data_IF_231306790568
#
_entry.id   IF_231306790568
#
_cell.length_a   1.000
_cell.length_b   1.000
_cell.length_c   1.000
_cell.angle_alpha   90.00
_cell.angle_beta   90.00
_cell.angle_gamma   90.00
#
_symmetry.space_group_name_H-M   'P 1'
#
loop_
_entity.id
_entity.type
_entity.pdbx_description
1 polymer ?
#
# COMPACT_ATOMS: atom_id res chain seq x y z
N UNK A 1 -30.12 -4.66 -8.27
CA UNK A 1 -28.76 -5.55 -8.55
C UNK A 1 -28.34 -5.72 -7.30
N UNK A 2 -28.18 -5.65 -6.05
CA UNK A 2 -27.73 -6.22 -4.95
C UNK A 2 -28.03 -7.65 -4.75
N UNK A 3 -28.71 -8.19 -5.57
CA UNK A 3 -29.12 -9.55 -5.14
C UNK A 3 -28.18 -10.77 -5.26
N UNK A 4 -26.74 -10.64 -6.03
CA UNK A 4 -25.68 -11.90 -6.11
C UNK A 4 -24.85 -11.53 -5.72
N UNK A 5 -24.86 -11.36 -4.08
CA UNK A 5 -23.36 -11.58 -3.47
C UNK A 5 -23.26 -13.15 -3.43
N UNK A 6 -22.03 -13.00 -3.65
CA UNK A 6 -22.04 -15.16 -3.50
C UNK A 6 -21.77 -15.51 -2.53
N UNK A 7 -21.94 -14.85 -1.43
CA UNK A 7 -22.44 -15.30 0.38
C UNK A 7 -23.68 -15.18 1.19
N UNK A 8 -24.23 -14.57 -0.01
CA UNK A 8 -25.59 -13.95 1.20
C UNK A 8 -25.23 -12.66 1.86
N UNK A 9 -23.91 -12.48 2.54
CA UNK A 9 -23.10 -11.35 3.26
C UNK A 9 -22.78 -10.59 2.16
N UNK A 10 -22.79 -9.06 3.20
CA UNK A 10 -22.25 -7.67 2.22
C UNK A 10 -21.00 -8.10 2.77
N UNK A 11 -19.63 -8.51 1.56
CA UNK A 11 -18.26 -8.34 1.61
C UNK A 11 -17.84 -7.16 1.02
N UNK A 12 -16.58 -6.20 1.61
CA UNK A 12 -16.43 -4.97 1.35
C UNK A 12 -15.22 -5.15 0.03
N UNK A 13 -14.74 -6.39 -0.22
CA UNK A 13 -14.31 -6.95 -2.17
C UNK A 13 -15.51 -6.77 -2.66
N UNK A 14 -16.77 -7.57 -2.75
CA UNK A 14 -17.89 -7.15 -4.08
C UNK A 14 -18.31 -6.18 -3.72
N UNK A 15 -18.68 -5.39 -2.77
CA UNK A 15 -19.01 -3.84 -3.15
C UNK A 15 -18.11 -2.81 -3.40
N UNK A 16 -16.91 -3.52 -3.04
CA UNK A 16 -15.63 -1.96 -4.41
C UNK A 16 -15.75 -2.71 -5.90
N UNK A 17 -16.24 -3.88 -5.71
CA UNK A 17 -16.25 -4.42 -7.61
C UNK A 17 -17.57 -3.90 -8.17
N UNK A 18 -18.83 -4.28 -7.28
CA UNK A 18 -20.07 -3.48 -7.81
C UNK A 18 -20.05 -1.87 -8.00
N UNK A 19 -19.09 -0.75 -7.12
CA UNK A 19 -19.26 0.32 -7.69
C UNK A 19 -18.32 0.51 -8.43
N UNK A 20 -17.26 -0.29 -8.41
CA UNK A 20 -16.49 0.38 -10.23
C UNK A 20 -17.38 0.34 -11.29
N UNK A 21 -18.18 -1.08 -11.20
CA UNK A 21 -19.08 -1.10 -12.22
C UNK A 21 -20.37 -0.13 -12.26
N UNK A 22 -20.38 0.37 -11.46
CA UNK A 22 -21.06 1.23 -12.00
C UNK A 22 -20.70 2.87 -12.59
N UNK A 23 -19.32 2.81 -13.11
CA UNK A 23 -18.72 3.67 -14.28
C UNK A 23 -19.02 3.32 -15.39
N UNK A 24 -18.53 4.37 -16.37
CA UNK A 24 -18.65 3.79 -17.88
C UNK A 24 -17.12 3.51 -18.66
N UNK A 25 -16.42 3.55 -17.54
CA UNK A 25 -14.59 3.20 -17.56
C UNK A 25 -14.62 2.58 -16.01
N UNK A 26 -13.42 1.78 -16.30
CA UNK A 26 -12.22 1.13 -15.20
C UNK A 26 -11.94 2.69 -14.46
N UNK A 27 -11.37 3.19 -14.90
CA UNK A 27 -10.89 4.81 -14.15
C UNK A 27 -11.93 5.03 -13.83
N UNK A 28 -13.60 5.46 -13.52
CA UNK A 28 -14.84 6.75 -13.42
C UNK A 28 -15.25 5.58 -12.61
N UNK A 29 -14.98 4.25 -12.50
CA UNK A 29 -15.31 3.68 -11.27
C UNK A 29 -14.47 3.45 -10.11
N UNK A 30 -13.24 3.47 -10.01
CA UNK A 30 -12.08 3.42 -9.46
C UNK A 30 -12.52 5.10 -8.58
N UNK A 31 -12.45 6.14 -9.72
CA UNK A 31 -13.08 7.72 -9.22
C UNK A 31 -13.80 7.43 -7.99
N UNK A 32 -15.24 6.79 -8.51
CA UNK A 32 -16.00 6.73 -7.56
C UNK A 32 -16.21 5.69 -6.54
N UNK A 33 -15.50 5.35 -6.49
CA UNK A 33 -14.84 4.93 -4.97
C UNK A 33 -14.29 5.15 -4.07
N UNK A 34 -13.00 5.85 -4.57
CA UNK A 34 -12.35 6.72 -3.86
C UNK A 34 -13.07 8.09 -3.16
N UNK A 35 -14.06 8.30 -4.04
CA UNK A 35 -14.55 9.45 -3.62
C UNK A 35 -15.95 9.11 -2.69
N UNK A 36 -16.19 8.49 -2.57
CA UNK A 36 -18.10 7.73 -2.02
C UNK A 36 -17.10 7.20 -1.07
N UNK A 37 -16.48 6.24 -0.75
CA UNK A 37 -15.91 5.17 0.80
C UNK A 37 -15.09 6.14 1.19
N UNK A 38 -15.20 6.04 2.30
CA UNK A 38 -15.15 6.66 3.92
C UNK A 38 -13.87 5.57 3.84
N UNK A 39 -12.55 6.32 3.83
CA UNK A 39 -11.64 5.48 4.78
C UNK A 39 -10.36 5.09 3.68
N UNK A 40 -9.76 4.16 4.08
CA UNK A 40 -8.50 4.14 3.34
C UNK A 40 -9.12 2.71 1.96
N UNK A 41 -9.29 2.77 0.94
CA UNK A 41 -9.40 1.69 0.01
C UNK A 41 -8.42 1.77 -1.64
N UNK A 42 -7.10 1.02 -0.93
CA UNK A 42 -5.93 0.89 -1.97
C UNK A 42 -6.76 -0.64 -2.81
N UNK A 43 -6.63 -0.65 -4.08
CA UNK A 43 -7.01 -1.74 -4.67
C UNK A 43 -6.46 -2.51 -5.86
N UNK A 44 -6.39 -3.13 -6.43
CA UNK A 44 -5.83 -3.81 -7.64
C UNK A 44 -7.10 -4.22 -8.65
N UNK A 45 -6.89 -4.41 -9.61
CA UNK A 45 -8.21 -4.27 -10.46
C UNK A 45 -7.82 -5.30 -11.36
N UNK A 46 -8.01 -6.58 -11.29
CA UNK A 46 -7.46 -7.42 -12.68
C UNK A 46 -8.88 -6.89 -13.64
N UNK A 47 -8.27 -6.98 -15.22
CA UNK A 47 -8.90 -6.72 -16.53
C UNK A 47 -8.40 -7.88 -16.92
N UNK A 48 -9.55 -8.24 -18.04
CA UNK A 48 -8.74 -8.90 -19.28
C UNK A 48 -7.68 -8.44 -20.36
N UNK A 49 -6.93 -7.51 -20.21
CA UNK A 49 -5.88 -6.53 -20.88
C UNK A 49 -5.15 -6.21 -19.42
N UNK A 50 -5.35 -5.57 -18.70
CA UNK A 50 -4.48 -5.09 -17.69
C UNK A 50 -4.76 -5.70 -15.83
N UNK A 51 -4.27 -4.98 -15.21
CA UNK A 51 -3.72 -4.72 -13.85
C UNK A 51 -3.56 -3.15 -13.76
N UNK A 52 -5.45 -2.63 -12.79
CA UNK A 52 -5.23 -1.20 -12.62
C UNK A 52 -5.18 -1.27 -11.49
N UNK A 53 -3.65 -0.36 -10.67
CA UNK A 53 -3.62 0.05 -9.17
C UNK A 53 -3.62 0.70 -8.40
N UNK A 54 -4.29 1.57 -7.53
CA UNK A 54 -5.08 2.68 -7.63
C UNK A 54 -4.36 2.45 -5.84
N UNK A 55 -3.85 3.59 -5.66
CA UNK A 55 -3.83 3.67 -4.24
C UNK A 55 -4.72 5.07 -3.42
N UNK A 56 -5.10 4.61 -2.04
CA UNK A 56 -6.00 5.38 -1.89
C UNK A 56 -5.78 6.74 -1.77
N UNK A 57 -7.19 7.58 -2.05
CA UNK A 57 -7.29 9.06 -1.86
C UNK A 57 -5.93 9.68 -0.94
N UNK A 58 -5.75 9.57 -0.14
CA UNK A 58 -4.78 9.93 0.94
C UNK A 58 -3.42 9.60 0.89
N UNK A 59 -2.87 8.49 0.23
CA UNK A 59 -2.37 7.35 0.73
C UNK A 59 -1.78 6.53 1.67
N UNK A 60 -2.63 6.43 2.49
CA UNK A 60 -2.35 5.61 3.71
C UNK A 60 -2.55 4.09 3.76
N UNK A 61 -3.00 3.66 2.91
CA UNK A 61 -2.48 1.79 2.26
C UNK A 61 -1.59 2.35 1.45
N UNK A 62 0.12 1.37 1.17
CA UNK A 62 0.63 1.78 0.00
C UNK A 62 0.57 0.70 -0.60
N UNK A 63 0.92 0.98 -1.73
CA UNK A 63 1.04 0.16 -2.68
C UNK A 63 2.34 0.69 -3.92
N UNK A 64 3.08 -0.04 -4.29
CA UNK A 64 4.65 0.24 -4.97
C UNK A 64 4.59 -0.75 -6.08
N UNK A 65 5.42 -0.80 -7.39
CA UNK A 65 5.46 -1.25 -8.11
C UNK A 65 7.52 -1.75 -8.11
N UNK A 66 7.25 -2.82 -8.77
CA UNK A 66 8.49 -3.47 -8.70
C UNK A 66 8.52 -4.07 -10.37
N UNK A 67 10.08 -3.94 -11.05
CA UNK A 67 10.21 -4.59 -12.29
C UNK A 67 11.53 -5.79 -12.22
N UNK A 68 11.67 -6.50 -13.41
CA UNK A 68 12.41 -7.32 -14.06
C UNK A 68 12.38 -7.20 -15.00
N UNK A 69 12.83 -8.12 -15.82
CA UNK A 69 13.19 -8.21 -17.37
C UNK A 69 11.98 -9.21 -17.82
N UNK A 70 10.80 -9.38 -17.22
CA UNK A 70 9.92 -10.82 -17.57
C UNK A 70 8.20 -9.54 -17.18
N UNK A 71 8.64 -8.41 -16.75
CA UNK A 71 7.56 -7.73 -16.46
C UNK A 71 7.40 -6.83 -15.18
N UNK A 72 6.41 -6.33 -15.07
CA UNK A 72 5.97 -5.36 -13.92
C UNK A 72 4.97 -5.85 -12.53
N UNK A 73 5.11 -6.07 -11.43
CA UNK A 73 4.61 -6.27 -10.52
C UNK A 73 4.13 -5.17 -9.66
N UNK A 74 3.47 -5.18 -8.82
CA UNK A 74 2.97 -4.60 -7.88
C UNK A 74 2.00 -4.82 -6.44
N UNK A 75 2.35 -4.61 -5.24
CA UNK A 75 2.42 -5.14 -4.38
C UNK A 75 2.36 -4.09 -2.66
N UNK A 76 2.03 -4.12 -1.47
CA UNK A 76 1.08 -3.63 -0.84
C UNK A 76 2.68 -3.39 0.16
N UNK A 77 3.82 -4.45 -0.10
CA UNK A 77 4.59 -5.04 1.05
C UNK A 77 5.94 -4.60 -0.03
N UNK A 78 7.03 -3.97 -0.22
CA UNK A 78 7.83 -4.16 -1.45
C UNK A 78 8.97 -5.14 -0.86
N UNK A 79 8.92 -5.83 0.54
CA UNK A 79 10.28 -6.79 0.57
C UNK A 79 9.71 -7.74 0.13
N UNK A 80 8.51 -8.18 -0.48
CA UNK A 80 8.35 -9.04 -1.61
C UNK A 80 9.19 -9.22 -2.78
N UNK A 81 9.24 -8.01 -3.32
CA UNK A 81 9.97 -7.92 -4.42
C UNK A 81 11.31 -8.63 -4.75
N UNK A 82 12.59 -8.34 -3.88
CA UNK A 82 13.47 -9.06 -3.62
C UNK A 82 13.31 -10.63 -3.82
N UNK A 83 12.36 -11.39 -3.26
CA UNK A 83 12.37 -12.55 -3.13
C UNK A 83 11.64 -13.45 -4.15
N UNK A 84 10.86 -12.72 -5.16
CA UNK A 84 10.63 -12.94 -6.19
C UNK A 84 11.28 -12.80 -7.59
N UNK A 85 12.49 -12.07 -7.21
CA UNK A 85 13.34 -11.42 -8.51
C UNK A 85 13.06 -9.97 -8.75
N UNK A 86 12.32 -9.12 -8.15
CA UNK A 86 11.83 -7.75 -8.90
C UNK A 86 12.88 -6.77 -8.11
N UNK A 87 13.08 -5.81 -8.86
CA UNK A 87 13.27 -4.61 -8.00
C UNK A 87 12.25 -3.84 -8.12
N UNK A 88 12.16 -2.84 -6.71
CA UNK A 88 11.59 -1.69 -6.93
C UNK A 88 11.59 -1.06 -7.42
N UNK A 89 10.63 -0.22 -8.23
CA UNK A 89 10.31 1.25 -8.67
C UNK A 89 10.15 2.35 -8.21
N UNK A 90 9.04 2.21 -7.51
CA UNK A 90 8.24 3.68 -6.46
C UNK A 90 7.33 2.96 -5.80
N UNK A 91 6.79 4.15 -5.28
CA UNK A 91 5.42 3.94 -4.59
C UNK A 91 4.83 4.68 -5.33
N UNK A 92 3.24 4.38 -5.14
CA UNK A 92 2.35 5.32 -6.00
C UNK A 92 1.96 6.39 -5.01
N UNK A 93 1.94 7.27 -5.48
CA UNK A 93 1.31 8.12 -4.60
C UNK A 93 -0.07 8.36 -4.34
N UNK A 94 -0.39 9.79 -2.98
CA UNK A 94 -1.80 9.05 -2.95
C UNK A 94 -3.10 10.00 -3.96
N UNK A 95 -4.32 8.65 -4.09
CA UNK A 95 -5.23 8.92 -5.16
C UNK A 95 -4.56 8.32 -6.38
N UNK A 96 -3.41 8.30 -6.44
CA UNK A 96 -2.73 7.93 -7.77
C UNK A 96 -3.36 6.63 -8.36
N UNK A 97 -3.47 6.23 -10.08
CA UNK A 97 -4.44 4.97 -10.53
C UNK A 97 -3.26 5.08 -11.54
N UNK A 98 -2.74 3.99 -11.76
CA UNK A 98 -1.59 3.30 -12.65
C UNK A 98 -2.60 1.87 -13.41
N UNK A 99 -1.78 1.88 -14.68
CA UNK A 99 -2.62 0.70 -15.69
C UNK A 99 -1.37 -0.31 -15.96
N UNK A 100 -0.88 -1.03 -15.62
CA UNK A 100 -0.09 -2.19 -15.93
C UNK A 100 -0.81 -2.93 -17.03
N UNK A 101 0.47 -3.58 -17.96
CA UNK A 101 0.17 -4.49 -19.25
C UNK A 101 1.05 -4.82 -19.51
N UNK A 102 1.03 -5.45 -20.63
CA UNK A 102 2.65 -6.04 -21.49
C UNK A 102 3.32 -5.37 -21.97
N UNK A 103 2.57 -3.71 -22.58
CA UNK A 103 2.74 -2.86 -23.10
C UNK A 103 4.35 -2.07 -22.24
N UNK A 104 3.71 -2.16 -20.64
CA UNK A 104 4.49 -1.56 -19.44
C UNK A 104 3.35 -0.66 -18.87
N UNK A 105 4.11 -0.02 -17.88
CA UNK A 105 3.18 1.10 -16.57
C UNK A 105 2.77 2.70 -17.15
N UNK A 106 1.58 2.21 -17.47
CA UNK A 106 1.01 4.04 -17.40
C UNK A 106 0.42 4.77 -16.96
N UNK A 107 0.27 5.79 -16.46
CA UNK A 107 -0.26 6.95 -15.35
C UNK A 107 -1.92 7.25 -16.19
N UNK A 108 -2.72 6.85 -15.03
CA UNK A 108 -3.74 6.82 -15.62
C UNK A 108 -4.60 8.05 -15.00
N UNK A 109 -4.08 8.27 -13.76
CA UNK A 109 -4.69 9.70 -12.96
C UNK A 109 -3.46 9.64 -11.97
N UNK A 110 -2.86 10.96 -11.88
CA UNK A 110 -1.85 11.35 -11.28
C UNK A 110 -1.81 11.84 -10.36
N UNK A 111 -0.96 11.48 -9.15
CA UNK A 111 -0.98 11.83 -7.56
C UNK A 111 -1.71 12.63 -7.35
N UNK A 112 -2.31 12.57 -6.16
CA UNK A 112 -2.79 13.69 -5.50
C UNK A 112 -1.58 14.52 -4.45
N UNK A 113 -1.89 15.90 -4.10
CA UNK A 113 -0.61 16.80 -3.27
C UNK A 113 -1.15 16.30 -1.42
N UNK A 114 -2.07 16.00 -1.16
CA UNK A 114 -2.11 15.83 0.14
C UNK A 114 -1.96 14.09 0.29
N UNK A 115 -1.20 13.94 1.68
CA UNK A 115 -0.81 13.15 1.87
C UNK A 115 -0.99 12.69 3.08
N UNK A 116 -1.67 11.27 3.91
CA UNK A 116 -2.31 10.93 5.47
C UNK A 116 -0.69 9.56 5.51
N UNK A 117 0.72 9.53 5.85
CA UNK A 117 0.99 8.23 5.88
C UNK A 117 0.35 7.95 7.03
N UNK A 118 0.37 6.43 7.56
CA UNK A 118 0.46 5.95 8.94
C UNK A 118 1.58 5.52 9.59
N UNK A 119 2.02 6.05 10.75
CA UNK A 119 3.34 5.74 11.51
C UNK A 119 3.38 4.45 11.70
N UNK A 120 2.27 3.48 11.96
CA UNK A 120 1.85 1.96 11.85
C UNK A 120 2.70 1.49 11.16
N UNK A 121 3.15 1.57 9.74
CA UNK A 121 3.94 1.23 8.91
C UNK A 121 5.31 0.46 9.13
N UNK A 122 5.87 1.85 10.07
CA UNK A 122 6.75 1.57 10.22
C UNK A 122 7.26 0.52 11.66
N UNK A 123 6.27 1.46 12.73
CA UNK A 123 6.70 0.76 14.71
C UNK A 123 5.77 -0.22 14.54
N UNK A 124 5.06 -0.99 13.33
CA UNK A 124 4.13 -2.43 13.82
C UNK A 124 4.61 -2.96 12.43
N UNK A 125 3.52 -2.45 11.34
CA UNK A 125 3.22 -3.61 10.22
C UNK A 125 4.28 -3.79 9.39
N UNK A 126 5.02 -2.94 9.07
CA UNK A 126 5.82 -3.25 8.14
C UNK A 126 6.83 -4.83 8.84
N UNK A 127 7.42 -5.14 7.62
CA UNK A 127 8.07 -5.94 7.50
C UNK A 127 10.12 -5.46 7.73
N UNK A 128 10.96 -5.96 8.55
CA UNK A 128 11.77 -4.67 8.53
C UNK A 128 12.91 -4.40 7.22
N UNK A 129 13.01 -5.74 6.30
CA UNK A 129 13.68 -4.88 4.84
C UNK A 129 12.53 -4.23 4.31
N UNK A 130 11.68 -3.89 4.67
CA UNK A 130 10.05 -3.26 3.84
C UNK A 130 10.56 -1.73 3.53
N UNK A 131 10.19 -1.14 2.50
CA UNK A 131 10.72 0.42 2.95
C UNK A 131 8.87 0.99 1.98
N UNK A 132 8.80 2.08 2.82
CA UNK A 132 7.49 2.52 2.30
C UNK A 132 7.92 4.10 2.38
N UNK A 133 7.74 5.08 1.55
CA UNK A 133 7.54 6.45 1.32
C UNK A 133 9.19 6.89 1.38
N UNK A 134 10.40 5.64 1.02
CA UNK A 134 11.67 6.13 1.09
C UNK A 134 12.28 5.76 1.97
N UNK A 135 11.70 5.38 3.15
CA UNK A 135 12.10 5.13 4.49
C UNK A 135 12.05 3.58 4.84
N UNK A 136 13.24 2.89 5.14
CA UNK A 136 13.36 1.49 5.41
C UNK A 136 12.47 1.20 6.92
N UNK A 137 12.53 0.02 7.26
CA UNK A 137 11.38 -0.56 8.38
C UNK A 137 12.42 -0.37 9.40
N UNK A 138 13.12 -1.12 9.20
CA UNK A 138 14.73 -1.17 10.27
C UNK A 138 15.09 -0.54 10.84
N UNK A 139 15.34 0.81 9.95
CA UNK A 139 16.20 1.87 10.44
C UNK A 139 15.30 3.17 11.05
N UNK A 140 14.10 3.05 10.86
CA UNK A 140 12.96 3.74 11.68
C UNK A 140 12.69 3.42 12.68
N UNK A 141 12.49 2.07 12.93
CA UNK A 141 12.54 1.21 14.37
C UNK A 141 14.02 1.24 15.19
N UNK A 142 14.89 1.54 14.20
CA UNK A 142 16.60 1.77 15.22
C UNK A 142 16.35 2.58 15.57
N UNK A 143 16.07 4.17 14.91
CA UNK A 143 16.05 5.43 15.35
C UNK A 143 15.44 5.62 16.48
N UNK A 144 14.04 5.00 16.23
CA UNK A 144 12.65 5.32 17.51
C UNK A 144 13.77 4.33 18.72
N UNK A 145 14.07 3.36 18.84
CA UNK A 145 15.05 3.15 19.59
C UNK A 145 15.74 4.00 20.51
N UNK A 146 16.89 4.25 19.47
CA UNK A 146 18.05 5.36 19.73
C UNK A 146 17.40 6.46 20.55
N UNK A 147 16.20 7.09 19.79
CA UNK A 147 15.80 8.39 20.32
C UNK A 147 14.96 8.03 22.11
N UNK A 148 14.58 6.98 22.39
CA UNK A 148 14.15 6.43 23.69
C UNK A 148 15.34 6.41 25.05
N UNK A 149 16.52 6.00 24.11
CA UNK A 149 17.33 5.48 24.76
C UNK A 149 18.23 6.87 25.09
N UNK A 150 18.24 8.08 24.07
CA UNK A 150 18.83 9.16 24.91
C UNK A 150 17.73 10.41 25.84
N UNK A 151 16.65 9.65 25.56
CA UNK A 151 15.41 10.25 26.51
C UNK A 151 15.55 10.26 27.69
N UNK A 152 16.07 8.41 28.15
CA UNK A 152 16.22 7.75 29.24
C UNK A 152 17.46 7.64 29.64
N UNK A 153 18.28 9.04 29.19
CA UNK A 153 19.83 8.52 29.68
C UNK A 153 20.04 8.93 31.18
N UNK A 154 19.42 10.03 31.52
CA UNK A 154 20.04 9.91 33.11
C UNK A 154 18.96 8.92 34.36
N UNK A 155 18.43 7.56 33.65
CA UNK A 155 17.81 6.38 34.23
C UNK A 155 19.03 5.52 34.19
N UNK A 156 19.63 5.28 35.64
CA UNK A 156 20.03 4.02 36.00
C UNK A 156 19.51 2.79 35.47
N UNK A 157 20.01 1.76 34.56
CA UNK A 157 19.24 0.61 34.20
C UNK A 157 20.17 -0.38 34.17
N UNK A 158 19.77 -1.40 34.94
CA UNK A 158 20.49 -2.50 35.39
C UNK A 158 20.38 -3.62 33.54
N UNK A 159 18.85 -3.96 32.80
CA UNK A 159 18.85 -4.37 32.33
C UNK A 159 17.88 -3.98 31.34
N UNK A 160 17.89 -4.36 29.67
CA UNK A 160 17.11 -3.72 28.89
C UNK A 160 16.71 -5.00 28.17
N UNK A 161 15.09 -5.56 27.63
CA UNK A 161 15.09 -6.72 27.28
C UNK A 161 14.12 -5.99 25.73
N UNK A 162 14.26 -6.97 25.00
CA UNK A 162 13.04 -6.60 23.82
C UNK A 162 12.18 -7.47 23.69
N UNK A 163 10.30 -6.68 23.67
CA UNK A 163 9.67 -7.77 23.98
C UNK A 163 9.20 -8.81 22.75
N UNK A 164 9.49 -9.97 22.51
CA UNK A 164 9.50 -11.21 21.55
C UNK A 164 8.12 -11.03 20.60
N UNK A 165 8.87 -11.34 19.61
CA UNK A 165 8.06 -10.94 18.26
C UNK A 165 8.06 -9.19 17.60
N UNK A 166 8.16 -8.49 18.19
CA UNK A 166 8.56 -6.48 18.32
C UNK A 166 9.85 -6.20 18.45
N UNK A 167 10.36 -6.62 19.54
CA UNK A 167 11.60 -6.39 19.88
C UNK A 167 13.18 -7.19 19.60
#
# INVERSE_FOLDING_TARGET
HFAELSSSEINATELVAMLIGMGNSIKEGIDYVQNNVKGSCSMLVLTDHAIYAARDKFGRTPISIGKNDKGYVCASESSSYANLGYSFVRDLGPGEIVQMSADGVREVTPPGCRKQVCSFLWVYYGYPSAWYEGINVEDARYESGAAMARHDADLEIDYAAGIPDSG
#
